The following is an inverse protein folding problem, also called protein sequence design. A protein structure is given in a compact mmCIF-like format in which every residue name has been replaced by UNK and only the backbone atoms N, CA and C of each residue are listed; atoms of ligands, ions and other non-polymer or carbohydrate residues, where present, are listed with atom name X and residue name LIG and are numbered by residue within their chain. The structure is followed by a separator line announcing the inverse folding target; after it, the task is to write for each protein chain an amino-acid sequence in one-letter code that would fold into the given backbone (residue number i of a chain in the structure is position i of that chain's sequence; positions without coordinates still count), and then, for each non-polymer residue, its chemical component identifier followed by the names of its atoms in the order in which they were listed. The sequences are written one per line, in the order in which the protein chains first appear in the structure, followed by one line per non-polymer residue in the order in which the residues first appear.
data_IF_979738398290
#
_entry.id   IF_979738398290
#
_cell.length_a   1.000
_cell.length_b   1.000
_cell.length_c   1.000
_cell.angle_alpha   90.00
_cell.angle_beta   90.00
_cell.angle_gamma   90.00
#
_symmetry.space_group_name_H-M   'P 1'
#
loop_
_entity.id
_entity.type
_entity.pdbx_description
1 polymer ?
#
# COMPACT_ATOMS: atom_id res chain seq x y z
N UNK A 1 16.05 12.49 22.90
CA UNK A 1 15.25 13.53 22.35
C UNK A 1 15.70 14.49 21.80
N UNK A 2 16.64 14.90 21.89
CA UNK A 2 17.29 16.21 21.90
C UNK A 2 18.11 15.85 20.29
N UNK A 3 18.45 14.65 19.98
CA UNK A 3 19.34 14.80 18.65
C UNK A 3 18.42 14.19 17.11
N UNK A 4 17.26 14.43 17.45
CA UNK A 4 16.83 13.75 16.26
C UNK A 4 15.75 15.58 15.29
N UNK A 5 16.37 16.15 15.87
CA UNK A 5 16.08 17.48 15.63
C UNK A 5 17.58 18.81 14.99
N UNK A 6 18.22 17.83 14.93
CA UNK A 6 19.67 18.67 14.21
C UNK A 6 19.60 18.00 12.68
N UNK A 7 19.42 18.24 11.77
CA UNK A 7 19.63 18.30 10.62
C UNK A 7 19.04 19.44 10.18
N UNK A 8 19.52 20.52 10.38
CA UNK A 8 19.42 21.94 9.75
C UNK A 8 19.54 22.18 8.49
N UNK A 9 19.21 21.37 7.14
CA UNK A 9 19.35 21.76 5.98
C UNK A 9 18.59 22.69 6.05
N UNK A 10 18.86 24.16 5.56
CA UNK A 10 17.96 25.03 5.16
C UNK A 10 16.88 25.28 4.95
N UNK A 11 15.49 25.39 5.04
CA UNK A 11 14.81 25.80 4.75
C UNK A 11 13.54 25.67 3.55
N UNK A 12 14.56 25.35 2.83
CA UNK A 12 14.44 25.68 1.28
C UNK A 12 14.12 24.21 1.01
N UNK A 13 12.77 23.87 0.68
CA UNK A 13 12.49 22.65 0.12
C UNK A 13 13.02 22.53 -1.52
N UNK A 14 13.58 21.24 -1.61
CA UNK A 14 14.71 20.69 -2.86
C UNK A 14 13.54 21.12 -4.14
N UNK A 15 14.31 21.63 -4.67
CA UNK A 15 13.68 21.57 -6.17
C UNK A 15 13.30 19.85 -6.58
N UNK A 16 14.03 19.36 -6.71
CA UNK A 16 14.29 17.77 -6.87
C UNK A 16 13.29 16.88 -6.46
N UNK A 17 12.87 17.58 -5.27
CA UNK A 17 11.83 16.50 -4.77
C UNK A 17 10.58 17.39 -5.58
N UNK A 18 10.39 18.64 -5.48
CA UNK A 18 8.82 18.89 -5.87
C UNK A 18 8.68 18.73 -7.40
N UNK A 19 9.82 18.58 -8.10
CA UNK A 19 9.84 18.35 -9.76
C UNK A 19 9.55 16.70 -9.86
N UNK A 20 10.15 15.96 -8.81
CA UNK A 20 9.43 14.57 -8.80
C UNK A 20 7.68 13.80 -8.61
N UNK A 21 7.83 14.94 -7.61
CA UNK A 21 5.84 14.67 -7.53
C UNK A 21 5.00 15.39 -8.52
N UNK A 22 5.57 16.62 -9.28
CA UNK A 22 5.16 17.10 -10.59
C UNK A 22 5.17 15.81 -11.48
N UNK A 23 6.69 15.36 -11.37
CA UNK A 23 6.06 14.20 -12.40
C UNK A 23 4.96 12.87 -11.95
N UNK A 24 5.05 12.20 -10.43
CA UNK A 24 4.02 11.60 -10.57
C UNK A 24 2.28 12.40 -10.74
N UNK A 25 1.95 13.38 -10.94
CA UNK A 25 0.85 13.97 -11.16
C UNK A 25 0.76 14.40 -12.91
N UNK A 26 1.78 14.11 -13.68
CA UNK A 26 2.14 14.34 -14.75
C UNK A 26 1.82 12.72 -15.29
N UNK A 27 2.31 11.73 -14.76
CA UNK A 27 1.74 10.26 -14.99
C UNK A 27 0.46 9.70 -14.96
N UNK A 28 -0.07 10.17 -13.45
CA UNK A 28 -1.48 10.11 -13.31
C UNK A 28 -2.35 11.11 -14.72
N UNK A 29 -2.07 12.14 -14.57
CA UNK A 29 -2.77 12.75 -16.32
C UNK A 29 -3.18 11.68 -17.28
N UNK A 30 -1.63 11.58 -17.56
CA UNK A 30 -0.84 10.49 -18.85
C UNK A 30 -2.32 9.56 -19.02
N UNK A 31 -1.98 8.77 -17.58
CA UNK A 31 -2.34 7.43 -18.08
C UNK A 31 -3.99 7.80 -17.67
N UNK A 32 -5.01 8.80 -17.29
CA UNK A 32 -6.16 9.48 -17.51
C UNK A 32 -6.41 9.64 -18.61
N UNK A 33 -5.28 10.35 -19.39
CA UNK A 33 -5.70 10.74 -21.15
C UNK A 33 -5.02 9.59 -21.87
N UNK A 34 -4.59 8.60 -21.36
CA UNK A 34 -4.63 7.20 -22.44
C UNK A 34 -5.82 6.30 -22.50
N UNK A 35 -6.28 6.42 -21.24
CA UNK A 35 -7.38 5.60 -20.77
C UNK A 35 -8.17 6.34 -21.69
N UNK A 36 -8.73 7.65 -22.10
CA UNK A 36 -9.84 8.59 -22.69
C UNK A 36 -9.67 8.10 -24.20
N UNK A 37 -8.10 7.69 -24.53
CA UNK A 37 -7.87 7.87 -25.97
C UNK A 37 -8.29 6.32 -26.26
N UNK A 38 -8.74 5.36 -25.35
CA UNK A 38 -8.78 3.89 -25.21
C UNK A 38 -10.42 4.15 -25.44
N UNK A 39 -11.25 5.06 -24.98
CA UNK A 39 -12.42 5.24 -24.52
C UNK A 39 -13.50 5.65 -25.78
N UNK A 40 -12.24 6.42 -26.71
CA UNK A 40 -12.72 7.20 -28.01
C UNK A 40 -12.24 5.98 -29.29
N UNK A 41 -11.54 4.84 -28.97
CA UNK A 41 -11.05 3.97 -30.08
C UNK A 41 -12.58 2.79 -30.67
N UNK A 42 -12.46 2.22 -31.95
CA UNK A 42 -13.40 1.48 -32.33
C UNK A 42 -13.00 -0.07 -31.21
N UNK A 43 -13.99 -0.67 -30.66
CA UNK A 43 -13.47 -1.89 -29.95
C UNK A 43 -13.68 -3.10 -30.56
N UNK A 44 -13.25 -4.31 -30.53
CA UNK A 44 -12.65 -5.41 -31.20
C UNK A 44 -14.25 -5.71 -31.38
N UNK A 45 -15.07 -6.41 -32.12
CA UNK A 45 -16.33 -6.69 -31.94
C UNK A 45 -16.71 -8.10 -32.73
N UNK A 46 -16.62 -8.79 -31.58
CA UNK A 46 -16.73 -10.61 -31.25
C UNK A 46 -18.15 -10.83 -32.10
N UNK A 47 -18.06 -11.90 -33.00
CA UNK A 47 -18.90 -12.48 -33.42
C UNK A 47 -19.93 -13.55 -32.47
N UNK A 48 -21.18 -12.73 -32.67
CA UNK A 48 -22.46 -13.37 -31.64
C UNK A 48 -23.65 -14.26 -32.22
N UNK A 49 -24.44 -14.47 -31.85
CA UNK A 49 -25.62 -14.74 -32.12
C UNK A 49 -27.17 -14.29 -32.11
N UNK A 50 -27.78 -14.05 -32.75
CA UNK A 50 -28.86 -13.67 -32.83
C UNK A 50 -30.11 -13.95 -32.02
N UNK A 51 -29.94 -15.40 -31.79
CA UNK A 51 -31.10 -16.29 -30.78
C UNK A 51 -30.22 -16.31 -29.00
N UNK A 52 -29.16 -15.49 -28.91
CA UNK A 52 -28.58 -15.98 -27.49
C UNK A 52 -29.13 -15.02 -26.59
N UNK A 53 -30.36 -15.48 -25.70
CA UNK A 53 -31.59 -14.68 -24.50
C UNK A 53 -29.93 -13.57 -23.90
N UNK A 54 -28.59 -14.13 -23.63
CA UNK A 54 -27.84 -13.34 -22.48
C UNK A 54 -28.31 -11.62 -23.26
N UNK A 55 -28.18 -11.50 -24.62
CA UNK A 55 -27.76 -10.84 -25.08
C UNK A 55 -29.17 -9.93 -26.17
N UNK A 56 -30.41 -9.93 -25.59
CA UNK A 56 -31.18 -10.03 -26.11
C UNK A 56 -32.45 -8.97 -25.22
N UNK A 57 -31.83 -8.53 -24.30
CA UNK A 57 -32.36 -7.19 -23.31
C UNK A 57 -32.96 -6.04 -23.91
N UNK A 58 -33.85 -5.28 -23.76
CA UNK A 58 -34.23 -4.16 -24.27
C UNK A 58 -32.69 -2.82 -23.94
N UNK A 59 -32.87 -2.33 -25.13
CA UNK A 59 -31.61 -1.16 -24.64
C UNK A 59 -32.54 -0.24 -23.65
N UNK A 60 -31.47 0.25 -22.54
CA UNK A 60 -32.30 1.39 -21.94
C UNK A 60 -31.64 2.89 -22.07
N UNK A 61 -32.43 3.78 -22.23
CA UNK A 61 -31.91 4.94 -23.31
C UNK A 61 -31.55 5.72 -21.67
N UNK A 62 -32.29 5.68 -20.45
CA UNK A 62 -32.13 6.46 -18.91
C UNK A 62 -31.39 5.64 -18.52
N UNK A 63 -29.96 5.89 -18.15
CA UNK A 63 -29.11 5.54 -17.39
C UNK A 63 -29.26 5.72 -15.52
N UNK A 64 -29.71 4.90 -14.70
CA UNK A 64 -29.57 5.23 -13.48
C UNK A 64 -28.64 6.37 -12.92
N UNK A 65 -27.55 5.48 -13.22
CA UNK A 65 -26.12 6.39 -12.91
C UNK A 65 -25.60 6.85 -14.57
N UNK A 66 -25.64 7.77 -14.98
CA UNK A 66 -24.71 8.02 -15.88
C UNK A 66 -23.18 8.56 -15.60
N UNK A 67 -22.24 8.36 -16.80
CA UNK A 67 -20.70 8.42 -16.51
C UNK A 67 -20.71 9.69 -15.96
N UNK A 68 -21.20 10.88 -15.94
CA UNK A 68 -20.89 12.38 -15.54
C UNK A 68 -20.97 11.96 -13.59
N UNK A 69 -22.41 11.60 -13.72
CA UNK A 69 -22.80 11.31 -12.38
C UNK A 69 -21.43 10.43 -11.58
N UNK A 70 -20.99 8.88 -11.83
CA UNK A 70 -19.98 8.37 -11.62
C UNK A 70 -18.84 9.17 -11.48
N UNK A 71 -18.21 10.36 -13.02
CA UNK A 71 -17.40 10.58 -12.37
C UNK A 71 -17.44 11.82 -10.52
N UNK A 72 -18.49 12.47 -10.59
CA UNK A 72 -18.75 13.17 -9.94
C UNK A 72 -18.77 12.53 -8.02
N UNK A 73 -19.55 11.52 -8.22
CA UNK A 73 -19.87 10.43 -6.97
C UNK A 73 -18.68 9.59 -6.77
N UNK A 74 -17.54 9.19 -7.82
CA UNK A 74 -16.69 8.48 -7.61
C UNK A 74 -15.02 9.34 -7.50
N UNK A 75 -14.69 10.53 -7.87
CA UNK A 75 -14.01 11.68 -8.32
C UNK A 75 -14.25 12.78 -7.30
N UNK A 76 -14.84 13.35 -7.87
CA UNK A 76 -15.07 14.56 -6.96
C UNK A 76 -15.29 14.69 -5.50
N UNK A 77 -16.76 14.10 -5.49
CA UNK A 77 -16.62 13.35 -4.05
C UNK A 77 -16.26 13.27 -2.84
N UNK A 78 -15.34 12.29 -3.72
CA UNK A 78 -13.75 12.02 -2.81
C UNK A 78 -13.19 12.80 -2.27
N UNK A 79 -12.27 13.54 -3.38
CA UNK A 79 -11.88 14.84 -3.45
C UNK A 79 -11.80 15.42 -2.38
N UNK A 80 -13.11 16.02 -2.46
CA UNK A 80 -13.94 17.18 -1.20
C UNK A 80 -13.66 16.45 -0.06
N UNK A 81 -14.23 15.06 0.51
CA UNK A 81 -14.23 14.63 1.21
C UNK A 81 -12.92 14.41 2.13
N UNK A 82 -11.66 13.90 1.10
CA UNK A 82 -10.40 14.14 1.92
C UNK A 82 -10.02 15.97 1.80
N UNK A 83 -10.32 16.42 1.42
CA UNK A 83 -10.07 17.87 1.72
C UNK A 83 -10.51 18.41 3.16
N UNK A 84 -11.72 17.94 3.78
CA UNK A 84 -12.73 18.46 4.97
C UNK A 84 -11.94 17.32 5.66
N UNK A 85 -11.69 15.77 5.33
CA UNK A 85 -11.51 15.61 6.98
C UNK A 85 -9.96 15.41 6.90
N UNK A 86 -8.77 15.91 6.06
CA UNK A 86 -7.97 16.55 5.85
C UNK A 86 -7.49 18.09 6.94
N UNK A 87 -8.86 19.14 6.18
CA UNK A 87 -8.52 20.19 6.91
C UNK A 87 -9.31 20.36 8.64
N UNK A 88 -9.99 19.24 9.08
CA UNK A 88 -10.17 19.35 10.56
C UNK A 88 -9.80 18.17 11.35
N UNK A 89 -9.46 16.81 10.98
CA UNK A 89 -8.87 15.89 11.90
C UNK A 89 -7.10 15.79 11.94
N UNK A 90 -6.91 16.55 10.77
CA UNK A 90 -5.25 16.37 10.85
C UNK A 90 -4.79 17.60 11.36
N UNK A 91 -3.97 18.22 12.11
CA UNK A 91 -3.32 17.02 12.84
C UNK A 91 -3.83 16.24 14.12
N UNK A 92 -3.19 15.32 14.28
CA UNK A 92 -3.96 13.80 15.41
C UNK A 92 -3.91 14.97 16.50
N UNK A 93 -4.84 14.75 17.93
CA UNK A 93 -4.55 15.02 19.48
C UNK A 93 -3.09 14.61 19.77
N UNK A 94 -2.07 13.97 19.29
CA UNK A 94 -0.73 13.80 19.79
C UNK A 94 0.14 14.91 19.35
N UNK A 95 -0.34 15.73 18.70
CA UNK A 95 0.40 16.89 18.74
C UNK A 95 0.84 18.23 19.71
N UNK A 96 1.60 18.46 20.42
CA UNK A 96 1.52 19.63 21.55
C UNK A 96 1.17 21.34 20.94
N UNK A 97 0.62 21.66 22.07
CA UNK A 97 -0.27 23.29 21.55
C UNK A 97 0.99 24.41 21.16
N UNK A 98 1.73 23.73 21.58
CA UNK A 98 3.50 24.49 21.64
C UNK A 98 4.12 24.44 20.07
N UNK A 99 3.35 23.59 18.82
CA UNK A 99 3.94 23.62 17.53
C UNK A 99 3.46 24.45 16.89
N UNK A 100 4.31 25.54 16.14
CA UNK A 100 3.98 26.44 15.15
C UNK A 100 2.67 26.20 14.36
N UNK A 101 1.68 27.48 13.73
CA UNK A 101 0.87 26.67 12.98
C UNK A 101 0.89 26.79 12.11
N UNK A 102 2.41 27.24 11.19
CA UNK A 102 2.83 26.93 10.14
C UNK A 102 3.46 25.14 9.81
N UNK A 103 4.09 24.85 10.54
CA UNK A 103 4.26 23.50 10.55
C UNK A 103 2.92 22.63 10.64
N UNK A 104 1.87 22.96 11.45
CA UNK A 104 0.62 22.27 11.10
C UNK A 104 -0.03 22.46 9.85
N UNK A 105 0.04 23.68 9.35
CA UNK A 105 -0.54 23.60 7.34
C UNK A 105 0.64 23.11 6.31
N UNK A 106 1.84 22.63 7.02
CA UNK A 106 2.81 22.33 6.19
C UNK A 106 2.31 20.22 6.15
N UNK A 107 2.20 19.86 7.37
CA UNK A 107 1.76 18.70 7.50
C UNK A 107 0.21 18.37 6.86
N UNK A 108 -0.93 19.38 6.72
CA UNK A 108 -2.13 19.04 6.74
C UNK A 108 -1.89 19.27 4.97
N UNK A 109 -1.32 20.18 4.24
CA UNK A 109 -0.90 20.20 2.90
C UNK A 109 -0.66 18.87 2.31
N UNK A 110 0.96 18.40 2.92
CA UNK A 110 1.35 17.21 3.19
C UNK A 110 0.03 16.53 2.52
N UNK A 111 -0.50 16.27 3.82
CA UNK A 111 -1.63 14.95 4.26
C UNK A 111 -2.56 15.01 3.04
N UNK A 112 -2.59 16.54 2.26
CA UNK A 112 -3.69 16.70 1.23
C UNK A 112 -3.42 15.70 -0.11
N UNK A 113 -1.94 16.34 -0.34
CA UNK A 113 -1.31 15.97 -1.63
C UNK A 113 -0.81 14.76 -1.98
N UNK A 114 -0.73 13.90 -0.64
CA UNK A 114 -0.36 12.49 -0.73
C UNK A 114 -1.57 11.55 -1.39
N UNK A 115 -2.64 12.57 -0.20
CA UNK A 115 -4.23 11.69 -0.63
C UNK A 115 -4.72 12.24 -2.06
N UNK A 116 -4.59 13.29 -2.47
CA UNK A 116 -5.23 13.16 -3.89
C UNK A 116 -4.60 12.41 -5.11
N UNK A 117 -3.07 12.64 -4.54
CA UNK A 117 -2.05 11.91 -5.69
C UNK A 117 -2.54 10.36 -5.52
N UNK A 118 -2.59 9.94 -4.63
CA UNK A 118 -3.18 8.37 -4.09
C UNK A 118 -4.24 8.36 -4.88
N UNK A 119 -5.39 9.21 -4.28
CA UNK A 119 -7.12 9.11 -5.02
C UNK A 119 -6.65 9.17 -6.85
N UNK A 120 -5.76 9.98 -7.58
CA UNK A 120 -5.88 10.47 -8.83
C UNK A 120 -4.91 8.63 -9.53
N UNK A 121 -4.32 8.31 -9.11
CA UNK A 121 -3.44 7.22 -8.75
C UNK A 121 -4.71 5.86 -9.21
N UNK A 122 -5.67 5.59 -7.95
CA UNK A 122 -6.60 4.56 -7.94
C UNK A 122 -7.34 5.07 -9.35
N UNK A 123 -7.86 6.04 -9.68
CA UNK A 123 -8.93 6.33 -11.02
C UNK A 123 -8.03 6.25 -12.24
N UNK A 124 -7.08 6.38 -12.08
CA UNK A 124 -6.81 6.58 -13.63
C UNK A 124 -5.75 5.00 -13.85
N UNK A 125 -5.21 4.57 -12.75
CA UNK A 125 -5.26 2.93 -13.41
C UNK A 125 -5.96 2.14 -13.94
N UNK A 126 -7.56 2.09 -12.52
CA UNK A 126 -8.54 1.96 -13.28
C UNK A 126 -9.22 1.72 -14.32
N UNK A 127 -8.99 3.54 -15.12
CA UNK A 127 -9.65 3.89 -15.78
C UNK A 127 -9.05 3.10 -17.26
N UNK A 128 -7.61 3.41 -17.05
CA UNK A 128 -6.91 3.12 -18.42
C UNK A 128 -6.71 1.66 -18.77
N UNK A 129 -6.64 0.80 -17.91
CA UNK A 129 -6.42 -0.90 -17.56
C UNK A 129 -8.01 -1.52 -18.18
N UNK A 130 -9.38 -0.81 -17.65
CA UNK A 130 -10.94 -0.88 -18.37
C UNK A 130 -10.86 -1.06 -19.20
N UNK A 131 -10.13 0.15 -20.14
CA UNK A 131 -10.31 0.95 -21.26
C UNK A 131 -10.07 0.11 -22.44
N UNK A 132 -8.48 0.02 -22.09
CA UNK A 132 -8.02 -1.13 -22.96
C UNK A 132 -8.24 -2.25 -22.90
N UNK A 133 -9.05 -3.06 -21.73
CA UNK A 133 -9.67 -4.28 -21.69
C UNK A 133 -10.73 -4.29 -22.73
N UNK A 134 -11.58 -3.30 -22.64
CA UNK A 134 -12.77 -3.32 -23.35
C UNK A 134 -12.71 -2.73 -24.58
N UNK A 135 -11.92 -2.65 -25.73
CA UNK A 135 -11.50 -2.39 -26.66
C UNK A 135 -11.28 -3.67 -27.35
N UNK A 136 -9.99 -4.44 -26.19
CA UNK A 136 -9.53 -5.69 -26.71
C UNK A 136 -10.35 -6.61 -26.51
N UNK A 137 -11.53 -7.13 -25.88
CA UNK A 137 -11.76 -8.06 -25.52
C UNK A 137 -13.19 -8.04 -26.62
N UNK A 138 -14.14 -6.92 -26.52
CA UNK A 138 -15.11 -6.44 -27.84
C UNK A 138 -16.49 -7.36 -27.21
N UNK A 139 -16.73 -7.30 -25.96
CA UNK A 139 -17.91 -8.70 -25.83
C UNK A 139 -19.22 -7.63 -26.00
N UNK A 140 -20.20 -8.44 -26.59
CA UNK A 140 -21.34 -8.07 -26.42
C UNK A 140 -21.98 -7.20 -25.36
N UNK A 141 -23.10 -6.47 -24.86
CA UNK A 141 -24.01 -6.23 -24.05
C UNK A 141 -24.85 -7.34 -23.38
N UNK A 142 -25.23 -7.13 -22.32
CA UNK A 142 -26.98 -7.52 -22.58
C UNK A 142 -27.98 -7.34 -23.32
N UNK A 143 -27.76 -6.08 -23.91
CA UNK A 143 -28.65 -4.94 -24.46
C UNK A 143 -28.14 -4.86 -26.23
N UNK A 144 -27.57 -6.30 -26.61
CA UNK A 144 -26.25 -5.68 -27.47
C UNK A 144 -27.58 -6.22 -29.13
N UNK A 145 -28.64 -7.05 -29.29
CA UNK A 145 -29.59 -6.93 -30.08
C UNK A 145 -30.15 -6.04 -30.52
N UNK A 146 -30.82 -5.41 -29.43
CA UNK A 146 -31.64 -4.01 -29.59
C UNK A 146 -31.02 -3.12 -29.42
N UNK A 147 -29.69 -2.57 -29.43
CA UNK A 147 -29.23 -1.30 -30.57
C UNK A 147 -28.61 -1.60 -31.78
N UNK A 148 -28.47 -3.23 -32.06
CA UNK A 148 -27.73 -3.75 -33.22
C UNK A 148 -28.50 -2.84 -34.60
N UNK A 149 -29.98 -3.96 -34.74
CA UNK A 149 -31.07 -3.84 -35.48
C UNK A 149 -30.56 -4.52 -36.60
N UNK A 150 -30.54 -6.09 -36.24
CA UNK A 150 -29.83 -7.00 -37.55
C UNK A 150 -30.90 -6.63 -38.56
N UNK A 151 -30.31 -7.03 -39.54
CA UNK A 151 -30.80 -7.12 -40.85
C UNK A 151 -30.81 -8.74 -40.89
N UNK A 152 -32.15 -9.50 -40.77
CA UNK A 152 -32.73 -10.69 -40.31
C UNK A 152 -32.86 -11.28 -41.62
N UNK A 153 -32.90 -10.43 -42.80
CA UNK A 153 -33.12 -10.99 -44.13
C UNK A 153 -32.08 -11.89 -44.79
N UNK A 154 -30.55 -11.32 -44.51
CA UNK A 154 -29.63 -11.49 -44.60
C UNK A 154 -28.54 -11.54 -44.28
N UNK A 155 -28.74 -12.73 -43.12
CA UNK A 155 -28.20 -13.88 -42.26
C UNK A 155 -27.00 -14.34 -42.76
N UNK A 156 -27.23 -15.30 -44.12
CA UNK A 156 -25.99 -15.90 -44.59
C UNK A 156 -24.98 -15.23 -45.18
N UNK A 157 -25.11 -13.67 -45.54
CA UNK A 157 -24.09 -12.78 -45.89
C UNK A 157 -23.12 -12.65 -44.72
N UNK A 158 -23.48 -12.49 -43.13
CA UNK A 158 -22.71 -11.90 -41.99
C UNK A 158 -22.61 -13.10 -41.23
N UNK A 159 -22.92 -14.43 -41.81
CA UNK A 159 -22.89 -15.83 -40.87
C UNK A 159 -21.16 -15.77 -40.91
N UNK A 160 -20.27 -16.31 -40.25
CA UNK A 160 -18.96 -16.60 -39.48
C UNK A 160 -18.89 -17.99 -38.70
N UNK A 161 -18.07 -18.63 -38.87
CA UNK A 161 -18.03 -20.11 -37.82
C UNK A 161 -17.92 -21.12 -38.33
N UNK A 162 -17.12 -22.29 -37.79
CA UNK A 162 -17.22 -23.30 -38.23
C UNK A 162 -17.87 -24.25 -37.95
N UNK A 163 -18.77 -24.67 -39.00
CA UNK A 163 -19.92 -26.32 -38.86
C UNK A 163 -21.10 -25.81 -39.24
N UNK A 164 -21.13 -26.52 -40.80
CA UNK A 164 -22.42 -26.73 -41.47
C UNK A 164 -23.63 -26.73 -40.77
N UNK A 165 -24.24 -26.38 -40.13
CA UNK A 165 -25.44 -25.76 -39.77
C UNK A 165 -26.70 -24.76 -39.97
N UNK A 166 -27.51 -25.29 -41.28
CA UNK A 166 -28.36 -24.64 -41.97
C UNK A 166 -29.56 -23.98 -41.14
N UNK A 167 -29.38 -24.64 -39.55
CA UNK A 167 -30.59 -24.40 -39.27
C UNK A 167 -29.86 -24.50 -38.09
N UNK A 168 -30.79 -23.36 -37.03
CA UNK A 168 -29.66 -23.20 -35.70
C UNK A 168 -28.92 -22.48 -35.16
N UNK A 169 -28.26 -21.84 -34.55
CA UNK A 169 -27.27 -20.92 -33.58
C UNK A 169 -26.23 -20.82 -34.54
N UNK A 170 -26.01 -19.78 -35.17
CA UNK A 170 -25.10 -19.27 -36.07
C UNK A 170 -24.30 -17.80 -35.61
N UNK A 171 -23.48 -17.78 -35.33
CA UNK A 171 -22.38 -16.36 -35.43
C UNK A 171 -22.76 -15.53 -36.74
N UNK A 172 -22.63 -14.05 -36.41
CA UNK A 172 -22.84 -13.40 -37.14
C UNK A 172 -21.69 -12.12 -36.94
N UNK A 173 -21.70 -11.61 -37.70
CA UNK A 173 -20.48 -10.42 -37.21
C UNK A 173 -21.14 -9.43 -37.36
N UNK A 174 -20.78 -8.42 -36.77
CA UNK A 174 -21.36 -6.98 -36.26
C UNK A 174 -21.76 -6.16 -37.23
N UNK A 175 -21.61 -6.33 -38.88
CA UNK A 175 -21.78 -5.58 -40.08
C UNK A 175 -23.16 -6.19 -40.38
N UNK A 176 -23.56 -7.32 -39.90
CA UNK A 176 -25.43 -7.36 -39.91
C UNK A 176 -25.87 -5.96 -39.47
N UNK A 177 -25.65 -5.48 -38.52
CA UNK A 177 -26.41 -4.55 -37.50
C UNK A 177 -26.70 -3.22 -38.18
N UNK A 178 -27.75 -2.61 -38.50
CA UNK A 178 -28.24 -1.68 -39.07
C UNK A 178 -28.33 -0.49 -38.44
N UNK A 179 -27.51 -0.38 -37.34
CA UNK A 179 -27.65 1.19 -36.53
C UNK A 179 -26.93 2.42 -37.56
N UNK A 180 -27.69 3.43 -37.27
CA UNK A 180 -27.02 4.53 -37.94
C UNK A 180 -25.81 4.86 -36.73
N UNK A 181 -26.37 4.95 -35.75
CA UNK A 181 -25.21 5.86 -34.68
C UNK A 181 -24.23 4.54 -34.24
N UNK A 182 -23.02 5.01 -34.74
CA UNK A 182 -21.62 4.06 -34.61
C UNK A 182 -21.73 3.97 -33.09
N UNK A 183 -21.52 4.98 -32.11
CA UNK A 183 -21.02 5.25 -31.17
C UNK A 183 -21.93 4.22 -30.07
N UNK A 184 -23.48 4.17 -30.39
CA UNK A 184 -24.08 3.35 -29.92
C UNK A 184 -23.97 1.85 -29.91
N UNK A 185 -23.59 1.49 -31.22
CA UNK A 185 -23.44 0.37 -31.53
C UNK A 185 -21.94 -0.18 -30.85
N UNK A 186 -20.64 0.74 -31.08
CA UNK A 186 -19.68 0.42 -30.76
C UNK A 186 -19.48 0.20 -28.80
N UNK A 187 -20.44 1.06 -28.31
CA UNK A 187 -21.04 0.88 -26.52
C UNK A 187 -21.49 -0.40 -26.58
N UNK A 188 -22.55 -1.28 -27.60
CA UNK A 188 -22.78 -2.42 -27.32
C UNK A 188 -21.84 -3.80 -27.36
N UNK A 189 -20.58 -2.88 -27.92
CA UNK A 189 -19.65 -4.24 -27.77
C UNK A 189 -18.33 -3.80 -26.44
N UNK A 190 -18.54 -3.43 -26.09
CA UNK A 190 -17.90 -2.76 -24.90
C UNK A 190 -18.71 -3.39 -23.79
N UNK A 191 -19.66 -4.53 -23.22
CA UNK A 191 -19.47 -4.57 -21.97
C UNK A 191 -18.20 -5.37 -20.86
N UNK A 192 -17.03 -5.98 -21.57
CA UNK A 192 -16.62 -6.44 -20.29
C UNK A 192 -14.63 -5.83 -20.25
N UNK A 193 -14.67 -5.36 -19.41
CA UNK A 193 -14.78 -5.34 -18.10
C UNK A 193 -16.32 -4.21 -17.76
N UNK A 194 -16.60 -3.76 -16.59
CA UNK A 194 -17.58 -2.47 -16.43
C UNK A 194 -16.55 -1.74 -15.78
N UNK A 195 -16.68 -0.32 -16.93
CA UNK A 195 -16.06 0.50 -16.23
C UNK A 195 -16.45 1.29 -15.03
N UNK A 196 -18.29 1.40 -15.17
CA UNK A 196 -18.91 1.94 -13.97
C UNK A 196 -18.71 1.25 -12.76
N UNK A 197 -18.63 0.16 -12.37
CA UNK A 197 -18.08 -0.89 -11.51
C UNK A 197 -16.50 -1.03 -11.41
N UNK A 198 -15.32 -0.62 -11.84
CA UNK A 198 -14.35 -0.58 -11.89
C UNK A 198 -13.73 1.40 -11.21
N UNK A 199 -14.45 2.10 -12.04
CA UNK A 199 -14.43 3.43 -11.37
C UNK A 199 -14.88 3.90 -10.15
N UNK A 200 -16.29 2.79 -9.58
CA UNK A 200 -16.97 3.45 -8.76
C UNK A 200 -16.01 2.82 -7.81
N UNK A 201 -15.34 1.80 -7.57
CA UNK A 201 -14.84 1.30 -6.09
C UNK A 201 -13.36 1.39 -6.47
N UNK A 202 -12.57 1.96 -7.36
CA UNK A 202 -11.18 2.57 -7.13
C UNK A 202 -11.25 4.02 -6.19
N UNK A 203 -12.07 5.23 -6.89
CA UNK A 203 -12.49 5.85 -6.18
C UNK A 203 -13.14 5.95 -4.33
N UNK A 204 -14.79 5.34 -4.49
CA UNK A 204 -14.73 4.76 -3.32
C UNK A 204 -14.52 3.94 -2.31
N UNK A 205 -14.16 2.97 -2.73
CA UNK A 205 -12.85 1.88 -1.98
C UNK A 205 -11.79 2.64 -1.37
N UNK A 206 -11.32 3.69 -2.04
CA UNK A 206 -9.65 4.65 -1.69
C UNK A 206 -10.09 5.26 -0.64
N UNK A 207 -11.46 5.76 -0.80
CA UNK A 207 -12.29 6.33 -0.19
C UNK A 207 -12.39 6.06 1.54
N UNK A 208 -12.85 4.75 1.54
CA UNK A 208 -13.02 3.99 2.57
C UNK A 208 -11.70 3.45 2.96
N UNK A 209 -10.83 3.19 2.49
CA UNK A 209 -9.57 2.88 2.95
C UNK A 209 -8.92 4.42 3.46
N UNK A 210 -9.03 5.33 3.05
CA UNK A 210 -9.12 7.02 3.78
C UNK A 210 -9.56 7.03 5.10
N UNK A 211 -10.73 6.95 4.71
CA UNK A 211 -11.68 6.97 6.63
C UNK A 211 -11.09 6.58 7.00
N UNK A 212 -10.61 4.95 6.80
CA UNK A 212 -10.27 3.99 7.89
C UNK A 212 -9.25 4.40 8.59
N UNK A 213 -7.98 4.91 7.77
CA UNK A 213 -6.95 5.06 8.49
C UNK A 213 -7.18 6.60 9.33
N UNK A 214 -7.68 7.74 8.73
CA UNK A 214 -7.70 8.70 9.91
C UNK A 214 -8.82 8.71 11.13
N UNK A 215 -9.85 7.26 10.66
CA UNK A 215 -10.85 7.00 12.31
C UNK A 215 -10.25 6.26 12.94
N UNK A 216 -8.90 5.69 12.69
CA UNK A 216 -8.11 4.51 13.65
C UNK A 216 -8.73 3.59 13.03
N UNK A 217 -9.57 3.21 12.55
CA UNK A 217 -10.05 1.99 12.39
C UNK A 217 -9.29 0.57 11.91
N UNK A 218 -8.34 0.44 12.38
CA UNK A 218 -7.63 -0.77 12.57
C UNK A 218 -7.87 -1.82 12.76
N UNK A 219 -8.08 -3.30 12.83
CA UNK A 219 -8.31 -4.35 13.23
C UNK A 219 -7.71 -4.41 14.07
N UNK A 220 -8.72 -4.69 15.86
CA UNK A 220 -7.93 -4.97 16.49
C UNK A 220 -6.12 -5.78 16.56
N UNK A 221 -5.48 -5.24 16.73
CA UNK A 221 -4.04 -5.91 16.71
C UNK A 221 -3.23 -5.97 17.95
N UNK A 222 -2.97 -6.84 18.44
CA UNK A 222 -2.09 -6.86 19.49
C UNK A 222 -0.52 -6.27 18.84
N UNK A 223 0.10 -5.40 19.74
CA UNK A 223 1.34 -4.79 19.20
C UNK A 223 2.23 -6.13 19.00
N UNK A 224 3.20 -6.53 18.11
CA UNK A 224 4.20 -7.73 18.09
C UNK A 224 5.03 -7.31 19.12
N UNK A 225 5.03 -8.34 19.86
CA UNK A 225 6.16 -8.34 20.83
C UNK A 225 7.23 -8.81 20.52
N UNK A 226 8.60 -8.78 21.39
CA UNK A 226 9.69 -9.34 20.58
C UNK A 226 9.66 -10.76 21.27
N UNK A 227 9.86 -12.18 20.46
CA UNK A 227 10.15 -13.51 20.59
C UNK A 227 11.00 -13.81 22.34
N UNK A 228 9.84 -13.39 23.37
CA UNK A 228 11.00 -13.93 24.82
C UNK A 228 10.25 -15.38 24.96
N UNK A 229 10.78 -16.26 25.48
CA UNK A 229 10.73 -17.82 25.84
C UNK A 229 8.86 -17.82 26.81
N UNK A 230 8.28 -16.98 27.44
CA UNK A 230 7.26 -16.78 28.31
C UNK A 230 5.86 -16.92 27.14
N UNK A 231 5.59 -16.60 25.89
CA UNK A 231 5.37 -16.55 25.11
C UNK A 231 3.76 -17.68 24.83
N UNK A 232 4.67 -18.43 25.06
CA UNK A 232 3.08 -19.93 24.70
C UNK A 232 2.10 -20.22 26.17
N UNK A 233 2.20 -19.37 27.05
CA UNK A 233 0.85 -19.23 27.80
C UNK A 233 -0.12 -18.12 27.36
N UNK A 234 0.29 -17.48 26.87
CA UNK A 234 -0.38 -15.81 26.63
C UNK A 234 -1.56 -15.89 25.47
N UNK A 235 -1.69 -17.46 24.69
CA UNK A 235 -2.92 -17.50 23.90
C UNK A 235 -4.22 -18.64 23.96
N UNK A 236 -3.99 -19.08 25.39
CA UNK A 236 -5.23 -19.90 25.64
C UNK A 236 -6.22 -19.03 26.47
N UNK A 237 -7.37 -19.53 25.40
CA UNK A 237 -8.74 -19.19 25.65
C UNK A 237 -9.35 -19.32 27.27
N UNK A 238 -8.78 -20.14 28.49
CA UNK A 238 -9.30 -20.56 29.16
C UNK A 238 -7.45 -20.69 30.12
N UNK A 239 -7.34 -19.42 31.10
CA UNK A 239 -5.70 -19.52 31.15
C UNK A 239 -6.22 -20.26 32.77
N UNK A 240 -6.74 -20.12 33.31
CA UNK A 240 -7.54 -21.10 34.51
C UNK A 240 -7.12 -22.33 34.83
N UNK A 241 -7.25 -22.82 33.39
CA UNK A 241 -7.27 -24.38 33.08
C UNK A 241 -5.52 -25.00 33.13
N UNK A 242 -4.92 -23.96 32.84
CA UNK A 242 -3.51 -24.79 32.32
C UNK A 242 -2.64 -24.64 33.72
N UNK A 243 -2.62 -25.23 34.71
CA UNK A 243 -2.03 -25.30 35.70
C UNK A 243 -0.25 -25.33 35.32
N UNK A 244 0.51 -24.87 35.81
CA UNK A 244 1.97 -25.14 35.72
C UNK A 244 2.48 -26.55 35.58
N UNK A 245 2.62 -26.93 35.15
CA UNK A 245 3.80 -28.53 35.09
C UNK A 245 4.71 -28.19 36.48
N UNK A 246 4.95 -28.37 37.45
CA UNK A 246 6.38 -28.48 38.18
C UNK A 246 7.32 -28.20 37.08
N UNK A 247 8.51 -28.15 36.98
CA UNK A 247 9.90 -28.54 36.97
C UNK A 247 10.81 -28.12 38.17
N UNK A 248 10.99 -29.09 39.06
CA UNK A 248 11.85 -28.99 40.21
C UNK A 248 12.95 -28.81 39.60
N UNK A 249 13.95 -27.70 40.52
CA UNK A 249 15.09 -28.37 41.17
C UNK A 249 15.30 -27.29 42.23
N UNK A 250 15.73 -27.59 43.09
CA UNK A 250 16.17 -27.53 44.38
C UNK A 250 17.59 -25.90 44.45
N UNK A 251 17.30 -25.44 45.19
CA UNK A 251 18.33 -24.36 46.49
C UNK A 251 17.86 -23.75 47.21
N UNK A 252 18.21 -24.30 48.15
CA UNK A 252 17.78 -24.11 49.74
C UNK A 252 18.01 -22.74 50.51
N UNK A 253 17.35 -21.79 50.54
CA UNK A 253 17.56 -20.88 51.26
C UNK A 253 15.79 -20.23 52.22
N UNK A 254 16.34 -20.65 53.29
CA UNK A 254 15.49 -19.74 54.89
C UNK A 254 14.31 -19.11 54.34
N UNK A 255 12.95 -19.51 54.58
CA UNK A 255 11.88 -18.86 54.78
C UNK A 255 12.14 -17.61 56.07
N UNK A 256 11.91 -16.32 55.54
CA UNK A 256 11.22 -15.16 56.39
C UNK A 256 9.83 -14.55 55.64
N UNK A 257 8.80 -14.66 55.61
CA UNK A 257 7.96 -13.87 55.23
C UNK A 257 8.10 -13.09 54.06
N UNK A 258 7.18 -13.52 53.09
CA UNK A 258 6.95 -13.41 51.88
C UNK A 258 5.67 -14.10 51.51
N UNK A 259 4.63 -12.61 51.62
CA UNK A 259 3.56 -12.94 51.45
C UNK A 259 2.88 -14.05 50.17
N UNK A 260 2.85 -15.35 50.19
CA UNK A 260 1.98 -16.15 49.62
C UNK A 260 1.01 -16.02 48.50
N UNK A 261 0.72 -14.59 48.32
CA UNK A 261 -0.58 -13.67 47.50
C UNK A 261 -0.01 -13.37 46.66
N UNK A 262 1.25 -13.16 46.03
CA UNK A 262 1.77 -12.41 44.86
C UNK A 262 2.36 -13.59 43.61
N UNK A 263 2.34 -14.64 43.89
CA UNK A 263 2.88 -15.72 42.43
C UNK A 263 1.99 -16.37 41.66
N UNK A 264 0.57 -15.81 41.90
CA UNK A 264 -0.55 -15.88 41.20
C UNK A 264 -1.05 -14.95 40.37
N UNK A 265 -0.67 -13.77 40.93
CA UNK A 265 -0.84 -12.56 40.25
C UNK A 265 -0.52 -11.83 38.73
N UNK A 266 0.72 -12.69 38.84
CA UNK A 266 1.47 -12.51 37.35
C UNK A 266 0.89 -12.41 36.12
N UNK A 267 0.39 -13.59 36.08
CA UNK A 267 -0.10 -14.33 35.23
C UNK A 267 -1.41 -13.35 34.39
N UNK A 268 -2.03 -13.22 35.79
CA UNK A 268 -3.19 -12.46 35.06
C UNK A 268 -3.24 -11.39 34.95
N UNK A 269 -1.80 -10.34 35.29
CA UNK A 269 -1.57 -8.96 35.03
C UNK A 269 -1.02 -8.88 33.63
N UNK A 270 -0.03 -9.72 33.12
CA UNK A 270 -0.22 -9.98 31.78
C UNK A 270 -1.43 -10.12 31.10
N UNK A 271 -2.23 -10.72 30.95
CA UNK A 271 -2.98 -11.06 30.22
C UNK A 271 -4.17 -9.79 30.16
N UNK A 272 -4.15 -9.34 31.74
CA UNK A 272 -5.25 -7.80 31.85
C UNK A 272 -4.21 -6.75 30.81
N UNK A 273 -2.89 -6.91 30.80
CA UNK A 273 -2.21 -5.87 30.25
C UNK A 273 -2.28 -6.16 28.57
N UNK A 274 -2.46 -7.19 28.11
CA UNK A 274 -3.04 -7.52 26.84
C UNK A 274 -4.01 -7.27 26.41
N UNK A 275 -4.88 -7.30 27.17
CA UNK A 275 -6.50 -6.84 26.85
C UNK A 275 -6.63 -5.80 26.63
N UNK A 276 -5.91 -4.83 27.71
CA UNK A 276 -5.92 -2.89 27.78
C UNK A 276 -5.08 -2.69 26.49
N UNK A 277 -4.14 -3.53 25.39
CA UNK A 277 -3.48 -2.79 24.48
C UNK A 277 -4.21 -2.15 23.42
N UNK A 278 -5.39 -2.85 23.25
CA UNK A 278 -6.91 -2.53 21.98
C UNK A 278 -7.75 -2.63 22.15
N UNK A 279 -8.94 -2.13 21.38
CA UNK A 279 -10.07 -1.98 21.69
C UNK A 279 -10.82 -1.74 20.64
N UNK A 280 -11.98 -2.29 20.31
CA UNK A 280 -12.96 -2.39 18.74
C UNK A 280 -13.09 -0.82 18.91
N UNK A 281 -12.70 -0.18 17.40
CA UNK A 281 -13.30 1.10 17.55
C UNK A 281 -15.28 0.95 17.45
N UNK A 282 -15.73 2.39 17.60
CA UNK A 282 -17.05 2.05 17.94
C UNK A 282 -17.81 2.31 16.51
N UNK A 283 -19.15 1.31 16.04
CA UNK A 283 -19.17 0.80 14.96
C UNK A 283 -19.67 2.18 14.16
N UNK A 284 -20.08 3.25 14.46
CA UNK A 284 -20.60 4.46 14.01
C UNK A 284 -19.43 5.08 13.10
N UNK A 285 -18.50 4.66 13.69
CA UNK A 285 -17.37 4.93 12.65
C UNK A 285 -16.87 4.45 11.67
N UNK A 286 -16.73 2.74 12.01
CA UNK A 286 -16.87 1.87 10.97
C UNK A 286 -18.04 2.19 9.64
N UNK A 287 -19.42 2.37 10.24
CA UNK A 287 -20.64 2.89 9.36
C UNK A 287 -20.07 3.57 8.35
N UNK A 288 -19.62 5.06 8.59
CA UNK A 288 -18.75 6.06 8.44
C UNK A 288 -17.59 5.70 7.14
N UNK A 289 -17.16 4.74 7.27
CA UNK A 289 -15.68 4.17 6.91
C UNK A 289 -16.24 3.15 5.42
N UNK A 290 -17.35 2.40 6.12
CA UNK A 290 -17.83 1.69 4.61
C UNK A 290 -18.93 2.33 3.50
N UNK A 291 -19.89 3.19 4.01
CA UNK A 291 -20.91 3.79 3.41
C UNK A 291 -20.59 3.99 1.60
N UNK A 292 -19.03 4.37 1.36
CA UNK A 292 -18.72 5.25 0.30
C UNK A 292 -18.67 3.45 -0.61
N UNK A 293 -17.99 2.70 0.00
CA UNK A 293 -18.03 1.07 -0.71
C UNK A 293 -19.26 0.66 -1.04
N UNK A 294 -20.32 0.50 0.11
CA UNK A 294 -21.57 0.67 -0.33
C UNK A 294 -22.47 1.25 -1.07
N UNK A 295 -21.79 2.77 -1.28
CA UNK A 295 -22.27 3.27 -2.34
C UNK A 295 -21.85 3.26 -3.67
N UNK A 296 -20.53 2.43 -3.65
CA UNK A 296 -19.92 1.86 -5.29
C UNK A 296 -20.70 0.31 -5.03
N UNK A 297 -21.28 -0.23 -4.24
CA UNK A 297 -22.07 -1.48 -4.45
C UNK A 297 -23.29 -1.01 -5.68
N UNK A 298 -24.04 -0.25 -5.00
CA UNK A 298 -25.26 0.49 -5.28
C UNK A 298 -25.18 0.49 -6.78
N UNK A 299 -23.97 1.40 -7.27
CA UNK A 299 -23.97 1.72 -8.83
C UNK A 299 -23.59 0.25 -9.37
N UNK A 300 -22.74 -0.31 -8.86
CA UNK A 300 -22.41 -1.60 -9.63
C UNK A 300 -23.78 -2.65 -10.14
N UNK A 301 -24.59 -2.55 -8.89
CA UNK A 301 -25.76 -3.33 -8.54
C UNK A 301 -27.15 -2.64 -10.08
N UNK A 302 -26.97 -1.08 -10.19
CA UNK A 302 -27.66 -0.39 -11.20
C UNK A 302 -27.07 -0.65 -12.62
N UNK A 303 -25.84 -1.29 -12.82
CA UNK A 303 -25.30 -1.93 -14.65
C UNK A 303 -25.97 -3.03 -14.50
N UNK A 304 -26.48 -4.07 -13.34
CA UNK A 304 -26.97 -4.89 -13.48
C UNK A 304 -28.81 -5.03 -13.83
N UNK A 305 -29.24 -4.01 -13.63
CA UNK A 305 -30.53 -3.81 -13.87
C UNK A 305 -30.88 -3.09 -14.42
N UNK A 306 -29.72 -2.50 -15.41
CA UNK A 306 -29.94 -1.25 -16.65
C UNK A 306 -29.84 -2.58 -17.69
N UNK A 307 -29.61 -3.96 -17.48
CA UNK A 307 -29.08 -4.54 -18.23
C UNK A 307 -27.61 -4.30 -19.25
N UNK A 308 -26.68 -3.71 -19.26
CA UNK A 308 -25.56 -2.86 -19.67
C UNK A 308 -24.81 -4.07 -19.10
N UNK A 309 -24.60 -4.84 -18.30
CA UNK A 309 -23.61 -5.71 -17.94
C UNK A 309 -23.77 -7.10 -17.26
N UNK A 310 -23.05 -8.19 -17.91
CA UNK A 310 -23.08 -9.36 -17.22
C UNK A 310 -22.56 -9.28 -15.76
N UNK A 311 -23.56 -10.03 -14.87
CA UNK A 311 -22.62 -10.38 -13.42
C UNK A 311 -21.12 -10.61 -13.28
N UNK A 312 -20.68 -10.98 -14.21
CA UNK A 312 -18.67 -11.41 -14.38
C UNK A 312 -18.08 -10.34 -14.60
N UNK A 313 -18.95 -9.32 -15.23
CA UNK A 313 -18.12 -8.36 -15.92
C UNK A 313 -18.34 -7.03 -14.54
N UNK A 314 -19.45 -7.13 -14.09
CA UNK A 314 -19.21 -6.36 -13.12
C UNK A 314 -18.63 -6.63 -11.35
N UNK A 315 -18.58 -8.13 -11.22
CA UNK A 315 -17.38 -8.40 -10.51
C UNK A 315 -15.75 -8.46 -10.60
N UNK A 316 -15.78 -8.78 -11.92
CA UNK A 316 -14.42 -8.26 -12.47
C UNK A 316 -13.94 -6.79 -12.39
N UNK A 317 -15.25 -5.87 -12.72
CA UNK A 317 -14.64 -4.45 -12.48
C UNK A 317 -14.55 -4.21 -11.00
N UNK A 318 -15.49 -4.71 -10.14
CA UNK A 318 -15.12 -4.22 -8.84
C UNK A 318 -13.93 -4.49 -8.58
N UNK A 319 -13.55 -6.06 -8.41
CA UNK A 319 -11.97 -6.37 -8.10
C UNK A 319 -11.45 -5.60 -9.04
N UNK A 320 -11.31 -5.19 -9.90
CA UNK A 320 -10.09 -4.52 -10.49
C UNK A 320 -10.23 -3.15 -9.82
N UNK A 321 -11.20 -2.40 -9.54
CA UNK A 321 -10.92 -1.21 -8.99
C UNK A 321 -10.59 -1.43 -7.89
N UNK A 322 -11.14 -1.88 -6.71
CA UNK A 322 -10.29 -2.36 -5.03
C UNK A 322 -9.13 -2.95 -5.38
N UNK A 323 -8.29 -3.55 -6.44
CA UNK A 323 -7.09 -3.31 -6.64
C UNK A 323 -6.55 -2.67 -6.54
N UNK A 324 -6.95 -1.98 -7.91
CA UNK A 324 -6.10 -0.16 -7.59
C UNK A 324 -5.95 0.34 -6.51
N UNK A 325 -7.40 0.43 -6.23
CA UNK A 325 -7.26 1.20 -4.83
C UNK A 325 -6.78 0.83 -3.55
N UNK A 326 -6.30 -0.51 -3.20
CA UNK A 326 -5.45 -0.71 -2.53
C UNK A 326 -3.86 -0.43 -2.93
N UNK A 327 -3.89 -0.95 -3.84
CA UNK A 327 -2.01 -0.56 -4.53
C UNK A 327 -2.23 0.75 -4.25
N UNK A 328 -2.39 1.97 -4.93
CA UNK A 328 -2.80 3.50 -4.62
C UNK A 328 -2.43 3.97 -3.24
N UNK A 329 -3.56 3.36 -2.11
CA UNK A 329 -3.81 3.65 -1.01
C UNK A 329 -2.31 3.18 0.01
N UNK A 330 -1.59 1.90 -0.36
CA UNK A 330 -0.61 1.35 0.11
C UNK A 330 0.41 2.29 -0.40
N UNK A 331 0.97 2.95 -1.68
CA UNK A 331 1.86 3.45 -2.25
C UNK A 331 2.04 5.18 -1.87
N UNK A 332 1.02 5.68 -1.09
CA UNK A 332 0.91 7.14 -0.46
C UNK A 332 0.29 7.08 0.86
N UNK A 333 -0.20 6.04 1.45
CA UNK A 333 0.22 5.87 3.09
C UNK A 333 0.73 4.35 3.43
N UNK A 334 0.60 4.64 4.54
CA UNK A 334 1.22 3.78 5.65
C UNK A 334 -0.28 2.62 5.83
N UNK A 335 0.33 1.50 6.01
CA UNK A 335 -0.55 0.47 6.33
C UNK A 335 -1.08 0.89 7.41
N UNK A 336 -2.73 0.63 7.17
CA UNK A 336 -3.96 0.70 8.38
C UNK A 336 -3.57 -0.27 9.48
N UNK A 337 -2.93 -1.46 9.55
CA UNK A 337 -2.33 -1.89 10.99
C UNK A 337 -1.50 -1.04 11.80
N UNK A 338 -0.64 -0.05 11.21
CA UNK A 338 0.58 0.25 11.80
C UNK A 338 0.86 1.88 11.69
N UNK A 339 0.16 2.19 10.71
CA UNK A 339 0.63 3.92 10.37
C UNK A 339 -0.35 4.82 11.01
N UNK A 340 -0.59 4.86 11.96
CA UNK A 340 -1.52 5.58 12.77
C UNK A 340 -2.28 6.66 11.92
N UNK A 341 -2.81 5.91 10.22
CA UNK A 341 -3.53 7.14 10.03
C UNK A 341 -2.80 8.37 9.26
N UNK A 342 -1.55 7.85 9.16
CA UNK A 342 -0.48 9.18 8.57
C UNK A 342 0.34 8.92 6.97
N UNK A 343 0.41 9.09 5.84
CA UNK A 343 0.58 8.90 4.85
C UNK A 343 2.15 8.87 4.59
N UNK A 344 2.71 8.09 4.24
CA UNK A 344 4.31 8.81 4.07
C UNK A 344 4.57 9.70 3.76
N UNK A 345 6.55 9.77 4.44
CA UNK A 345 6.77 10.83 4.58
C UNK A 345 7.28 11.37 2.70
N UNK A 346 8.03 12.75 2.75
CA UNK A 346 8.50 13.34 1.27
C UNK A 346 9.57 12.34 1.26
N UNK A 347 9.88 12.33 0.12
CA UNK A 347 11.11 11.58 -0.92
C UNK A 347 12.12 12.71 0.01
N UNK A 348 13.38 12.11 0.11
CA UNK A 348 14.95 12.40 0.05
C UNK A 348 15.40 13.23 -1.58
N UNK A 349 16.30 14.56 -0.93
CA UNK A 349 16.44 15.03 -2.43
C UNK A 349 17.85 14.17 -3.09
N UNK A 350 18.48 13.84 -2.85
CA UNK A 350 19.12 13.01 -3.27
C UNK A 350 18.65 11.08 -4.10
N UNK A 351 17.33 10.90 -3.62
CA UNK A 351 16.64 9.68 -4.05
C UNK A 351 15.15 10.42 -4.67
N UNK A 352 14.91 11.59 -4.66
CA UNK A 352 14.16 12.15 -5.36
C UNK A 352 13.10 11.26 -6.79
N UNK A 353 14.01 10.96 -7.50
CA UNK A 353 13.43 10.26 -8.39
C UNK A 353 13.80 8.42 -8.71
N UNK A 354 14.73 7.86 -8.08
CA UNK A 354 15.32 7.04 -7.80
C UNK A 354 16.39 6.52 -6.90
N UNK A 355 15.63 5.87 -5.99
CA UNK A 355 16.98 5.15 -4.92
C UNK A 355 17.70 4.60 -5.39
N UNK A 356 17.78 3.73 -6.21
CA UNK A 356 18.60 2.39 -6.88
C UNK A 356 18.66 1.15 -6.15
N UNK A 357 18.82 0.14 -6.80
CA UNK A 357 18.75 -1.02 -6.07
C UNK A 357 19.82 -1.38 -5.40
N UNK A 358 18.70 -1.94 -4.00
CA UNK A 358 20.09 -2.27 -3.14
C UNK A 358 19.93 -1.28 -1.95
N UNK A 359 20.01 0.05 -2.26
CA UNK A 359 19.34 1.14 -0.81
C UNK A 359 18.64 0.81 -0.58
N UNK A 360 18.62 1.43 1.22
CA UNK A 360 17.45 1.54 1.80
C UNK A 360 16.44 2.31 0.96
N UNK A 361 14.77 2.83 1.83
CA UNK A 361 14.51 3.80 1.57
C UNK A 361 14.39 4.94 1.23
N UNK A 362 13.63 5.54 0.30
CA UNK A 362 13.50 7.09 -0.68
C UNK A 362 12.99 8.34 0.35
N UNK A 363 12.86 8.28 1.92
CA UNK A 363 12.93 8.81 2.90
C UNK A 363 14.43 8.99 3.33
N UNK A 364 15.27 8.02 3.19
CA UNK A 364 16.54 8.18 3.65
C UNK A 364 17.94 8.93 2.73
N UNK A 365 18.56 9.75 3.70
CA UNK A 365 19.68 10.56 3.32
C UNK A 365 20.77 9.54 2.80
N UNK A 366 21.83 9.29 2.32
CA UNK A 366 22.85 8.95 1.55
C UNK A 366 23.97 8.75 2.91
N UNK A 367 23.96 9.53 3.88
CA UNK A 367 24.74 9.32 5.27
C UNK A 367 23.74 8.47 6.27
N UNK A 368 22.58 8.36 6.29
CA UNK A 368 22.25 7.86 6.95
C UNK A 368 22.07 5.71 7.34
N UNK A 369 22.68 5.41 8.39
CA UNK A 369 23.41 4.18 8.99
C UNK A 369 22.18 3.12 8.48
N UNK A 370 21.23 2.82 7.76
CA UNK A 370 20.37 2.10 7.22
C UNK A 370 20.20 1.88 5.94
N UNK A 371 21.08 0.93 5.44
CA UNK A 371 21.10 0.35 4.43
C UNK A 371 22.06 0.74 2.90
N UNK A 372 22.71 -0.09 3.36
CA UNK A 372 24.58 -0.29 2.73
C UNK A 372 25.56 -0.49 3.11
N UNK A 373 26.18 -1.50 2.25
CA UNK A 373 27.42 -2.69 3.18
C UNK A 373 28.19 -1.97 3.51
N UNK A 374 28.86 -2.06 5.05
CA UNK A 374 29.81 -1.27 5.50
C UNK A 374 31.44 -1.61 4.62
N UNK A 375 31.79 -0.71 3.79
CA UNK A 375 32.94 -0.90 3.05
C UNK A 375 33.70 -0.11 4.56
N UNK A 376 34.38 -0.57 5.44
CA UNK A 376 35.33 -0.15 5.97
C UNK A 376 36.42 0.29 5.65
N UNK A 377 36.26 1.53 4.68
CA UNK A 377 37.88 2.16 4.41
C UNK A 377 38.78 2.64 5.27
N UNK A 378 39.15 1.66 6.28
CA UNK A 378 40.31 2.10 6.44
C UNK A 378 41.39 3.36 5.79
N UNK A 379 41.25 4.60 5.88
CA UNK A 379 42.36 5.57 5.39
C UNK A 379 42.70 6.21 6.97
N UNK A 380 43.64 5.28 7.73
CA UNK A 380 44.63 5.55 8.46
C UNK A 380 45.55 7.03 8.20
N UNK A 381 45.66 8.31 8.70
CA UNK A 381 46.45 9.17 8.00
C UNK A 381 46.59 9.58 9.30
N UNK A 382 47.60 8.93 10.21
CA UNK A 382 48.89 9.67 10.77
C UNK A 382 49.48 10.29 9.94
N UNK A 383 49.65 12.14 10.54
CA UNK A 383 50.16 13.01 10.65
C UNK A 383 50.65 13.93 11.62
N UNK A 384 51.64 13.27 12.50
CA UNK A 384 52.11 14.03 13.67
C UNK A 384 53.69 14.79 12.37
N UNK A 385 53.38 16.23 12.62
CA UNK A 385 54.70 17.28 11.85
C UNK A 385 54.93 18.34 12.70
N UNK A 386 55.75 18.11 13.99
CA UNK A 386 56.26 19.01 14.80
C UNK A 386 56.73 20.31 14.08
N UNK A 387 56.18 21.80 14.32
CA UNK A 387 57.66 22.78 14.25
C UNK A 387 56.79 23.75 15.65
N UNK A 388 58.22 24.18 15.79
CA UNK A 388 58.85 24.89 16.91
C UNK A 388 58.96 26.13 16.48
N UNK A 389 58.84 26.61 18.05
CA UNK A 389 59.23 28.05 18.84
C UNK A 389 58.70 29.27 18.51
N UNK A 390 58.05 29.70 19.27
CA UNK A 390 57.81 31.49 19.85
C UNK A 390 57.73 31.60 21.50
N UNK A 391 59.11 32.12 21.20
CA UNK A 391 58.98 32.17 23.29
C UNK A 391 58.97 33.75 23.87
N UNK A 392 58.40 33.98 25.02
CA UNK A 392 58.55 34.78 26.02
C UNK A 392 57.14 34.91 26.23
N UNK A 393 56.51 35.63 27.42
CA UNK A 393 57.46 35.69 28.62
C UNK A 393 56.41 36.22 29.95
N UNK A 394 56.65 35.72 30.83
CA UNK A 394 56.18 36.31 32.44
C UNK A 394 55.01 35.17 33.04
N UNK A 395 55.33 34.16 34.11
CA UNK A 395 55.03 34.40 35.34
C UNK A 395 54.20 34.80 35.80
N UNK A 396 52.85 34.49 37.58
CA UNK A 396 53.43 33.48 38.36
C UNK A 396 52.86 32.94 38.99
N UNK A 397 52.84 32.42 40.18
CA UNK A 397 52.11 31.36 41.03
C UNK A 397 51.07 30.70 41.00
N UNK A 398 50.28 29.53 42.12
CA UNK A 398 51.20 28.88 43.14
C UNK A 398 49.81 27.77 43.75
N UNK A 399 50.54 26.38 44.31
CA UNK A 399 50.49 25.95 45.26
C UNK A 399 48.78 25.14 44.79
N UNK A 400 48.45 23.31 45.24
CA UNK A 400 49.09 22.77 45.98
C UNK A 400 48.75 21.01 45.88
N UNK A 401 49.25 20.57 46.33
CA UNK A 401 49.30 19.07 46.77
C UNK A 401 48.01 18.04 46.04
N UNK A 402 48.48 16.51 46.22
CA UNK A 402 49.87 15.49 45.98
C UNK A 402 49.19 14.10 46.57
N UNK A 403 49.91 13.42 46.41
CA UNK A 403 49.64 11.47 46.01
C UNK A 403 49.55 11.07 45.40
N UNK A 404 49.79 9.69 44.54
CA UNK A 404 50.76 8.94 45.20
C UNK A 404 50.44 7.49 45.11
N UNK A 405 51.54 6.91 44.16
CA UNK A 405 51.60 5.36 43.76
C UNK A 405 50.62 4.49 43.56
N UNK A 406 50.72 3.37 42.73
CA UNK A 406 51.48 2.74 42.69
C UNK A 406 51.31 1.70 41.42
N UNK A 407 52.82 1.50 40.94
CA UNK A 407 52.81 0.58 39.48
C UNK A 407 52.74 -0.92 40.04
N UNK A 408 52.69 -2.07 39.21
CA UNK A 408 53.13 -2.62 39.49
C UNK A 408 53.02 -3.50 37.77
N UNK A 409 53.89 -4.10 37.08
CA UNK A 409 54.21 -4.59 35.96
C UNK A 409 54.65 -6.41 36.58
N UNK A 410 54.64 -7.03 35.30
CA UNK A 410 55.07 -8.66 35.42
C UNK A 410 54.77 -8.77 34.00
N UNK A 411 55.60 -9.41 33.02
CA UNK A 411 56.07 -9.17 31.75
C UNK A 411 56.62 -10.93 32.11
N UNK A 412 56.20 -11.64 31.04
CA UNK A 412 57.12 -12.98 30.47
C UNK A 412 56.00 -13.85 29.36
N UNK A 413 55.87 -13.42 28.13
CA UNK A 413 57.08 -14.47 27.17
C UNK A 413 56.56 -15.68 26.46
N UNK A 414 55.65 -15.21 24.80
CA UNK A 414 56.80 -15.82 23.99
C UNK A 414 56.65 -17.36 23.34
N UNK A 415 55.92 -17.37 22.24
CA UNK A 415 56.18 -19.11 21.76
C UNK A 415 55.66 -18.94 20.58
N UNK A 416 56.25 -19.04 19.15
CA UNK A 416 55.99 -18.92 17.51
C UNK A 416 55.45 -19.88 17.24
N UNK A 417 54.76 -19.76 15.86
CA UNK A 417 54.62 -20.91 14.79
C UNK A 417 54.19 -22.10 14.75
N UNK A 418 53.99 -22.93 13.33
CA UNK A 418 52.96 -22.36 12.65
C UNK A 418 52.21 -23.90 12.13
N UNK A 419 51.34 -23.75 10.62
CA UNK A 419 50.12 -25.08 10.87
C UNK A 419 50.93 -25.80 9.66
N UNK A 420 50.29 -27.19 9.31
CA UNK A 420 49.91 -27.94 7.92
C UNK A 420 48.68 -28.43 7.68
N UNK A 421 48.19 -27.66 6.41
CA UNK A 421 47.68 -28.39 5.38
C UNK A 421 46.51 -29.87 5.21
N UNK A 422 45.23 -29.11 4.58
CA UNK A 422 45.11 -30.21 2.81
C UNK A 422 45.62 -31.72 3.28
N UNK A 423 43.87 -32.64 2.61
CA UNK A 423 43.62 -33.42 2.05
C UNK A 423 42.94 -33.69 1.09
N UNK A 424 42.67 -33.86 -0.04
CA UNK A 424 41.58 -33.94 -1.45
C UNK A 424 41.31 -35.28 -1.63
N UNK A 425 40.19 -35.13 -1.72
CA UNK A 425 39.10 -35.55 -2.35
C UNK A 425 38.80 -37.24 -2.83
N UNK A 426 38.09 -38.26 -3.84
CA UNK A 426 37.01 -38.65 -4.18
C UNK A 426 36.14 -39.55 -4.13
N UNK A 427 34.62 -39.40 -4.24
CA UNK A 427 34.00 -40.33 -4.94
C UNK A 427 32.24 -39.88 -5.13
N UNK A 428 32.14 -39.78 -6.53
CA UNK A 428 31.36 -40.48 -7.67
C UNK A 428 29.87 -40.74 -7.39
N UNK A 429 29.28 -39.48 -7.52
CA UNK A 429 27.94 -40.31 -8.54
C UNK A 429 27.20 -41.46 -9.27
N UNK A 430 26.08 -41.75 -9.89
CA UNK A 430 25.35 -40.68 -10.08
C UNK A 430 23.57 -41.47 -10.01
N UNK A 431 22.54 -40.49 -10.57
CA UNK A 431 21.89 -40.94 -11.14
C UNK A 431 20.13 -41.27 -11.00
N UNK A 432 19.34 -40.78 -11.11
CA UNK A 432 17.95 -40.60 -11.64
C UNK A 432 16.48 -40.57 -11.15
N UNK A 433 16.21 -39.29 -11.32
CA UNK A 433 14.99 -38.95 -12.65
C UNK A 433 13.68 -39.03 -12.15
N UNK A 434 12.74 -37.41 -12.74
CA UNK A 434 11.67 -37.36 -13.26
C UNK A 434 10.59 -38.08 -12.34
N UNK A 435 9.54 -37.07 -11.68
CA UNK A 435 8.23 -36.68 -12.73
C UNK A 435 8.06 -35.45 -12.45
#
# INVERSE_FOLDING_TARGET
MNSIMRSRNNGKISIAVVLSYVFDWVICIVAAALGAVFNYQTPNKRPFSLVDPDISYPHQNHEKVPSSLLAVLAFVVPALVILLVTLTLVPGPTVPKSVPKALIWKRKLWELHASWLGLALSCALAFVITSGMKNLFGRPRPDLISRCIPDVENIAKWAVGGGDRPEGIVLVQAGICQQTDSEMLNDGFRSYPSGHSSFSSSGLVYLSLFLASKLALSVPYLAPQAYTADSSLSHSAFPSRNTPSHQRNDSEVSAKNMDTSALTSGHNDKLIASRNQAAAPPLYLLLISIIPTLLSVYICSTRFSDFRHHAFDILFGFFLGVLTAIFSFRFYHLPLSQGAGWSWGPRSSDRAFWAGVGVGSYASNANSPVGGLHHHDHHQSTSYESHMTRTGDLEEARIDSAHGHNRNVSNFEVGNHPPPNVNLNPNLNPNAMTV
#
